data_IF_266612702752
#
_entry.id   IF_266612702752
#
_cell.length_a   1.000
_cell.length_b   1.000
_cell.length_c   1.000
_cell.angle_alpha   90.00
_cell.angle_beta   90.00
_cell.angle_gamma   90.00
#
_symmetry.space_group_name_H-M   'P 1'
#
loop_
_entity.id
_entity.type
_entity.pdbx_description
1 polymer ?
#
# COMPACT_ATOMS: atom_id res chain seq x y z
N UNK A 1 -2.47 -14.77 5.20
CA UNK A 1 -1.14 -14.29 4.04
C UNK A 1 0.09 -13.80 4.31
N UNK A 2 0.49 -12.74 5.02
CA UNK A 2 1.30 -12.35 5.39
C UNK A 2 2.20 -13.39 6.38
N UNK A 3 1.95 -13.54 7.19
CA UNK A 3 2.34 -14.64 8.45
C UNK A 3 3.01 -16.09 7.79
N UNK A 4 2.33 -16.19 6.34
CA UNK A 4 3.12 -17.77 5.81
C UNK A 4 3.31 -17.39 4.74
N UNK A 5 3.66 -16.35 4.00
CA UNK A 5 4.08 -16.16 3.38
C UNK A 5 3.58 -15.89 2.00
N UNK A 6 2.12 -16.67 1.70
CA UNK A 6 1.66 -16.57 0.95
C UNK A 6 0.99 -15.83 -0.30
N UNK A 7 1.24 -14.47 0.57
CA UNK A 7 1.03 -12.96 -0.57
C UNK A 7 1.94 -13.02 -1.88
N UNK A 8 3.21 -13.89 -1.38
CA UNK A 8 4.07 -13.98 -2.65
C UNK A 8 3.75 -15.07 -3.98
N UNK A 9 3.10 -15.91 -3.72
CA UNK A 9 1.98 -16.54 -4.97
C UNK A 9 1.34 -15.88 -5.58
N UNK A 10 0.01 -14.76 -5.17
CA UNK A 10 -0.29 -13.74 -5.98
C UNK A 10 0.59 -12.93 -6.24
N UNK A 11 1.62 -12.16 -5.81
CA UNK A 11 2.51 -11.09 -6.20
C UNK A 11 3.17 -12.07 -7.83
N UNK A 12 3.36 -13.46 -7.47
CA UNK A 12 3.98 -14.11 -8.88
C UNK A 12 3.14 -13.98 -10.06
N UNK A 13 1.72 -14.25 -9.83
CA UNK A 13 0.22 -14.26 -10.89
C UNK A 13 0.20 -12.72 -11.33
N UNK A 14 0.05 -12.16 -10.31
CA UNK A 14 -0.24 -10.22 -10.71
C UNK A 14 0.90 -9.92 -11.38
N UNK A 15 2.17 -9.42 -10.41
CA UNK A 15 2.68 -8.48 -10.46
C UNK A 15 4.01 -9.16 -11.67
N UNK A 16 4.70 -10.65 -11.47
CA UNK A 16 5.27 -11.53 -12.62
C UNK A 16 4.55 -12.27 -13.41
N UNK A 17 5.24 -12.91 -14.42
CA UNK A 17 5.32 -13.33 -15.33
C UNK A 17 4.24 -14.66 -15.23
N UNK A 18 4.39 -15.81 -14.41
CA UNK A 18 3.30 -16.99 -13.33
C UNK A 18 1.92 -17.05 -14.55
N UNK A 19 1.09 -15.83 -14.99
CA UNK A 19 -0.10 -16.17 -15.85
C UNK A 19 -0.22 -14.87 -16.86
N UNK A 20 1.23 -14.61 -17.41
CA UNK A 20 0.98 -13.70 -18.49
C UNK A 20 0.92 -12.14 -18.35
N UNK A 21 0.81 -11.80 -16.61
CA UNK A 21 0.22 -10.20 -16.72
C UNK A 21 1.58 -9.44 -16.45
N UNK A 22 2.31 -9.75 -15.59
CA UNK A 22 3.82 -9.12 -15.71
C UNK A 22 3.25 -7.59 -15.54
N UNK A 23 2.47 -7.58 -14.63
CA UNK A 23 2.26 -5.63 -14.42
C UNK A 23 3.39 -4.91 -14.38
N UNK A 24 4.40 -5.58 -13.22
CA UNK A 24 5.89 -4.62 -13.50
C UNK A 24 6.31 -4.11 -14.60
N UNK A 25 6.72 -5.19 -15.11
CA UNK A 25 7.24 -5.24 -16.53
C UNK A 25 7.03 -4.44 -17.21
N UNK A 26 5.59 -4.74 -17.56
CA UNK A 26 4.52 -3.90 -18.40
C UNK A 26 4.42 -2.49 -18.07
N UNK A 27 4.05 -2.22 -16.80
CA UNK A 27 3.95 -0.34 -16.43
C UNK A 27 5.33 -0.05 -15.96
N UNK A 28 6.36 -0.56 -16.07
CA UNK A 28 7.58 0.05 -16.25
C UNK A 28 8.42 0.15 -17.89
N UNK A 29 7.60 -0.60 -18.05
CA UNK A 29 7.67 -0.12 -19.85
C UNK A 29 9.07 -1.81 -20.54
N UNK A 30 9.86 -2.56 -19.45
CA UNK A 30 10.73 -3.10 -20.02
C UNK A 30 10.27 -4.35 -21.19
N UNK A 31 9.42 -4.54 -20.82
CA UNK A 31 9.09 -5.54 -22.08
C UNK A 31 8.37 -4.98 -23.16
N UNK A 32 7.81 -3.59 -23.09
CA UNK A 32 7.09 -3.13 -24.32
C UNK A 32 5.13 -3.41 -24.14
N UNK A 33 4.56 -4.10 -23.20
CA UNK A 33 2.97 -4.56 -23.65
C UNK A 33 2.37 -4.29 -22.83
N UNK A 34 2.58 -2.63 -22.42
CA UNK A 34 2.00 -2.23 -21.28
C UNK A 34 0.89 -1.52 -22.16
N UNK A 35 -0.28 -1.12 -21.74
CA UNK A 35 -2.01 -0.51 -21.79
C UNK A 35 -2.15 0.46 -21.24
N UNK A 36 -1.60 1.90 -22.08
CA UNK A 36 -2.29 2.93 -21.07
C UNK A 36 -3.51 2.91 -20.04
N UNK A 37 -3.64 3.19 -19.14
CA UNK A 37 -4.99 2.85 -18.08
C UNK A 37 -5.54 1.65 -18.06
N UNK A 38 -4.45 0.52 -18.24
CA UNK A 38 -5.18 -0.31 -17.41
C UNK A 38 -3.64 -1.28 -16.86
N UNK A 39 -2.59 -0.67 -17.42
CA UNK A 39 -1.72 -1.81 -16.52
C UNK A 39 -1.42 -0.70 -15.08
N UNK A 40 -1.06 -1.48 -13.97
CA UNK A 40 -0.92 -0.74 -12.71
C UNK A 40 -2.01 -0.63 -11.85
N UNK A 41 -3.13 -1.66 -12.36
CA UNK A 41 -4.49 -1.73 -12.17
C UNK A 41 -4.08 -2.46 -10.39
N UNK A 42 -3.22 -3.44 -10.72
CA UNK A 42 -2.44 -4.70 -9.43
C UNK A 42 -1.92 -3.72 -8.48
N UNK A 43 -1.53 -2.79 -9.01
CA UNK A 43 -0.24 -2.09 -7.90
C UNK A 43 -0.55 -0.40 -7.36
N UNK A 44 -1.61 -0.37 -7.63
CA UNK A 44 -1.95 1.24 -7.50
C UNK A 44 -2.73 1.42 -5.94
N UNK A 45 -3.62 0.55 -5.83
CA UNK A 45 -4.61 0.08 -4.74
C UNK A 45 -3.55 0.62 -3.36
N UNK A 46 -2.42 0.14 -3.47
CA UNK A 46 -1.58 0.15 -2.10
C UNK A 46 -0.95 0.94 -1.49
N UNK A 47 -0.84 2.30 -2.56
CA UNK A 47 -0.31 3.33 -2.18
C UNK A 47 -1.21 4.33 -1.10
N UNK A 48 -2.72 4.30 -1.42
CA UNK A 48 -3.49 5.00 -0.10
C UNK A 48 -3.73 4.62 0.95
N UNK A 49 -3.21 3.03 1.15
CA UNK A 49 -3.21 2.32 2.10
C UNK A 49 -1.84 2.92 2.97
N UNK A 50 -0.61 2.12 2.70
CA UNK A 50 0.94 2.11 2.69
C UNK A 50 0.97 3.20 3.12
N UNK A 51 0.70 4.87 3.16
CA UNK A 51 1.73 5.83 2.79
C UNK A 51 0.19 6.98 3.70
N UNK A 52 -0.69 6.72 3.96
CA UNK A 52 -2.25 7.05 4.61
C UNK A 52 -2.82 6.53 5.30
N UNK A 53 -3.76 5.55 5.21
CA UNK A 53 -4.42 4.86 6.02
C UNK A 53 -3.43 4.50 7.13
N UNK A 54 -2.25 3.52 6.96
CA UNK A 54 -1.27 2.54 7.97
C UNK A 54 -0.80 3.62 8.96
N UNK A 55 0.13 4.39 9.02
CA UNK A 55 0.31 5.89 9.35
C UNK A 55 -0.98 6.65 10.12
N UNK A 56 -2.08 7.47 9.79
CA UNK A 56 -3.16 7.34 10.43
C UNK A 56 -3.79 6.51 11.91
N UNK A 57 -3.62 4.68 11.25
CA UNK A 57 -3.95 3.62 12.26
C UNK A 57 -2.91 3.76 13.22
N UNK A 58 -1.59 4.18 12.81
CA UNK A 58 -0.58 4.07 14.06
C UNK A 58 -0.68 5.34 14.69
N UNK A 59 -1.62 6.56 14.36
CA UNK A 59 -1.40 7.43 14.98
C UNK A 59 -3.14 7.58 15.99
N UNK A 60 -4.26 6.81 15.14
CA UNK A 60 -5.18 6.10 16.75
C UNK A 60 -4.71 5.49 17.41
N UNK A 61 -3.72 4.42 17.06
CA UNK A 61 -3.01 3.62 18.04
C UNK A 61 -2.44 4.37 19.27
N UNK A 62 -1.44 5.48 18.49
CA UNK A 62 -1.10 6.36 19.92
C UNK A 62 -1.65 7.08 20.57
N UNK A 63 -3.23 7.48 19.94
CA UNK A 63 -3.99 8.25 20.71
C UNK A 63 -4.93 7.31 21.44
N UNK A 64 -5.08 6.12 21.68
CA UNK A 64 -5.83 5.32 22.85
C UNK A 64 -4.84 4.60 23.39
N UNK A 65 -3.45 4.87 23.38
CA UNK A 65 -2.46 4.33 24.31
C UNK A 65 -2.48 5.12 25.49
N UNK A 66 -2.58 4.12 26.70
CA UNK A 66 -2.47 4.12 28.17
C UNK A 66 -1.10 5.40 28.52
N UNK A 67 -1.59 6.28 29.05
CA UNK A 67 -0.55 7.37 29.59
C UNK A 67 0.37 6.83 29.75
N UNK A 68 0.63 6.17 30.62
CA UNK A 68 1.85 5.43 31.40
C UNK A 68 2.77 4.87 29.89
N UNK A 69 2.65 4.48 29.34
CA UNK A 69 3.03 3.78 27.66
C UNK A 69 3.44 4.68 26.35
N UNK A 70 2.65 5.88 26.60
CA UNK A 70 2.38 6.96 25.23
C UNK A 70 4.28 7.15 24.94
N UNK A 71 4.85 7.55 25.63
CA UNK A 71 6.14 7.54 25.24
C UNK A 71 7.02 6.44 24.86
N UNK A 72 6.63 5.85 25.51
CA UNK A 72 7.40 3.93 24.35
C UNK A 72 6.63 3.70 23.15
N UNK A 73 4.90 4.04 23.37
CA UNK A 73 4.44 3.31 21.84
C UNK A 73 4.92 4.82 20.69
N UNK A 74 4.95 5.62 20.83
CA UNK A 74 5.09 6.92 20.48
C UNK A 74 6.17 6.94 19.53
N UNK A 75 7.65 6.45 19.96
CA UNK A 75 8.56 6.04 18.83
C UNK A 75 8.13 4.59 17.96
N UNK A 76 7.94 3.77 18.56
CA UNK A 76 7.24 2.63 18.19
C UNK A 76 6.83 2.08 16.70
N UNK A 77 5.52 3.36 17.43
CA UNK A 77 4.71 3.38 16.02
C UNK A 77 4.74 4.41 14.86
N UNK A 78 5.61 5.60 15.29
CA UNK A 78 6.42 6.57 14.40
C UNK A 78 7.04 5.74 13.47
N UNK A 79 8.07 4.86 13.98
CA UNK A 79 9.25 4.54 13.21
C UNK A 79 8.48 2.90 12.75
N UNK A 80 7.41 2.64 12.49
CA UNK A 80 6.63 1.74 11.95
C UNK A 80 5.78 2.86 10.57
N UNK A 81 5.21 3.53 10.84
CA UNK A 81 4.42 4.46 10.11
C UNK A 81 5.32 5.07 9.15
N UNK A 82 6.62 5.45 9.52
CA UNK A 82 7.34 6.04 8.46
C UNK A 82 8.03 5.04 7.94
N UNK A 83 8.56 3.72 8.15
CA UNK A 83 8.52 2.96 7.37
C UNK A 83 7.42 2.60 6.48
N UNK A 84 6.33 2.41 6.78
CA UNK A 84 5.31 1.70 5.76
C UNK A 84 5.12 3.18 4.85
N UNK A 85 5.15 4.40 5.15
CA UNK A 85 5.20 5.86 4.10
C UNK A 85 6.37 6.02 3.70
N UNK A 86 7.23 5.40 3.57
CA UNK A 86 8.70 5.87 3.06
C UNK A 86 8.75 4.55 2.30
N UNK A 87 9.05 3.72 2.56
CA UNK A 87 9.03 2.13 1.86
C UNK A 87 8.14 1.18 1.34
N UNK A 88 6.90 1.60 2.16
CA UNK A 88 5.89 0.51 1.62
C UNK A 88 5.90 -0.86 2.76
N UNK A 89 6.84 -0.37 4.02
CA UNK A 89 7.00 -2.59 4.51
C UNK A 89 6.07 -1.74 5.85
N UNK A 90 4.79 -2.53 5.68
CA UNK A 90 3.93 -2.60 6.71
C UNK A 90 3.86 -3.64 7.50
N UNK A 91 4.85 -4.45 7.41
CA UNK A 91 4.87 -5.50 8.75
C UNK A 91 5.23 -4.98 9.99
N UNK A 92 6.12 -4.39 10.20
CA UNK A 92 6.27 -3.88 11.73
C UNK A 92 4.68 -2.89 12.51
N UNK A 93 3.88 -2.59 11.85
CA UNK A 93 3.03 -1.87 12.00
C UNK A 93 1.41 -3.13 11.91
N UNK A 94 1.26 -3.91 10.65
CA UNK A 94 0.28 -5.10 11.29
C UNK A 94 0.80 -5.84 12.27
N UNK A 95 1.88 -6.54 12.30
CA UNK A 95 2.46 -7.26 13.10
C UNK A 95 2.18 -6.84 14.84
N UNK A 96 1.81 -5.71 14.93
CA UNK A 96 1.40 -5.07 16.21
C UNK A 96 -0.38 -5.24 16.54
N UNK A 97 -1.36 -5.64 15.47
CA UNK A 97 -2.92 -5.89 15.62
C UNK A 97 -3.25 -6.94 15.07
N UNK A 98 -2.73 -7.71 14.20
CA UNK A 98 -2.80 -8.98 13.48
C UNK A 98 -3.50 -9.85 14.21
N UNK A 99 -2.39 -9.94 15.27
CA UNK A 99 -2.23 -11.27 16.74
C UNK A 99 -3.50 -11.20 17.67
N UNK A 100 -2.95 -9.97 17.75
CA UNK A 100 -4.13 -9.32 19.19
C UNK A 100 -5.29 -9.01 18.86
N UNK A 101 -6.04 -8.39 17.50
CA UNK A 101 -7.13 -7.99 16.95
C UNK A 101 -7.91 -8.48 15.57
N UNK A 102 -7.81 -9.82 15.43
CA UNK A 102 -8.25 -10.25 13.98
C UNK A 102 -9.32 -9.94 13.91
N UNK A 103 -9.99 -9.32 13.75
CA UNK A 103 -11.14 -7.97 13.31
C UNK A 103 -10.99 -6.77 13.04
N UNK A 104 -9.75 -6.28 13.55
CA UNK A 104 -9.49 -4.79 13.03
C UNK A 104 -8.38 -5.37 11.66
N UNK A 105 -7.70 -6.73 11.68
CA UNK A 105 -7.00 -7.20 10.64
C UNK A 105 -7.99 -7.46 9.20
N UNK A 106 -9.12 -8.03 9.50
CA UNK A 106 -9.76 -8.01 8.31
C UNK A 106 -10.84 -6.74 8.06
N UNK A 107 -11.03 -5.89 9.04
CA UNK A 107 -11.39 -4.12 8.38
C UNK A 107 -10.40 -3.88 7.38
N UNK A 108 -8.62 -3.83 7.80
CA UNK A 108 -7.75 -3.34 7.18
C UNK A 108 -7.59 -4.00 5.96
N UNK A 109 -7.53 -5.66 5.38
CA UNK A 109 -7.94 -5.97 4.18
C UNK A 109 -8.83 -5.93 3.14
N UNK A 110 -10.32 -5.66 3.81
CA UNK A 110 -11.35 -4.99 3.43
C UNK A 110 -11.13 -3.67 2.94
N UNK A 111 -10.43 -2.77 3.51
CA UNK A 111 -9.91 -1.27 3.03
C UNK A 111 -8.98 -1.16 2.04
N UNK A 112 -7.82 -2.37 2.28
CA UNK A 112 -7.23 -2.41 1.17
C UNK A 112 -7.70 -3.25 0.02
N UNK A 113 -9.04 -3.73 -0.05
CA UNK A 113 -9.35 -4.45 -1.38
C UNK A 113 -10.28 -3.05 -1.82
N UNK A 114 -10.88 -2.34 -0.85
CA UNK A 114 -11.60 -1.21 -1.14
C UNK A 114 -10.89 -0.06 -2.36
N UNK A 115 -9.58 0.08 -1.75
CA UNK A 115 -8.46 0.96 -1.59
C UNK A 115 -8.31 0.79 -3.63
N UNK A 116 -7.87 -0.95 -3.91
CA UNK A 116 -7.76 -1.26 -5.11
C UNK A 116 -8.57 -1.46 -6.10
N UNK A 117 -9.81 -1.61 -5.63
CA UNK A 117 -10.94 -1.13 -6.45
C UNK A 117 -11.14 0.28 -6.74
N UNK A 118 -11.09 1.30 -6.21
CA UNK A 118 -11.58 2.60 -6.04
C UNK A 118 -10.01 3.50 -7.05
N UNK A 119 -8.88 3.15 -7.14
CA UNK A 119 -7.77 3.21 -7.85
C UNK A 119 -7.64 2.39 -9.02
N UNK A 120 -8.86 1.46 -9.56
CA UNK A 120 -9.10 0.51 -10.62
C UNK A 120 -9.95 1.55 -11.68
N UNK A 121 -11.02 1.81 -10.65
CA UNK A 121 -11.90 2.61 -11.47
C UNK A 121 -12.17 3.92 -11.89
N UNK A 122 -10.78 4.65 -10.92
CA UNK A 122 -10.23 6.08 -11.20
C UNK A 122 -9.33 6.18 -12.38
N UNK A 123 -9.25 6.74 -13.31
CA UNK A 123 -7.79 6.93 -14.12
C UNK A 123 -6.54 7.70 -13.16
N UNK A 124 -5.97 6.72 -12.21
CA UNK A 124 -4.76 6.59 -11.73
C UNK A 124 -3.99 5.22 -11.45
N UNK A 125 -2.72 5.28 -11.85
CA UNK A 125 -2.21 4.34 -12.29
C UNK A 125 -0.60 4.62 -11.92
N UNK A 126 -0.46 3.94 -10.46
CA UNK A 126 1.37 4.37 -10.06
C UNK A 126 1.78 2.70 -10.03
N UNK A 127 2.99 2.57 -10.14
CA UNK A 127 3.66 1.28 -9.66
C UNK A 127 4.91 1.39 -8.75
N UNK A 128 5.28 0.22 -8.46
CA UNK A 128 6.41 0.40 -7.78
C UNK A 128 7.44 -0.89 -8.05
N UNK A 129 8.67 -0.87 -7.84
CA UNK A 129 9.62 -2.34 -7.51
C UNK A 129 10.16 -2.91 -6.64
N UNK A 130 9.84 -2.14 -5.36
CA UNK A 130 9.88 -2.85 -4.39
C UNK A 130 8.34 -2.73 -3.57
N UNK A 131 7.86 -1.94 -2.86
CA UNK A 131 6.67 -1.55 -2.43
C UNK A 131 5.67 -0.65 -2.59
N UNK A 132 4.58 -0.15 -2.05
CA UNK A 132 3.66 1.10 -2.50
C UNK A 132 3.82 2.49 -1.67
N UNK A 133 5.61 2.26 -1.49
CA UNK A 133 5.99 3.48 -0.94
C UNK A 133 6.42 4.92 -0.85
N UNK A 134 6.29 6.12 -0.43
CA UNK A 134 6.70 7.67 -1.20
C UNK A 134 7.71 7.21 -2.53
N UNK A 135 8.92 6.52 -2.21
CA UNK A 135 9.98 6.57 -3.26
C UNK A 135 9.13 5.75 -4.02
N UNK A 136 9.16 4.86 -4.02
CA UNK A 136 8.02 4.59 -5.25
C UNK A 136 7.20 5.29 -6.21
N UNK A 137 5.84 5.88 -5.23
CA UNK A 137 5.31 6.92 -5.79
C UNK A 137 5.93 7.84 -6.78
N UNK A 138 6.92 8.25 -5.95
CA UNK A 138 8.04 9.51 -6.79
C UNK A 138 8.80 8.94 -8.02
N UNK A 139 9.20 8.03 -7.93
CA UNK A 139 9.62 7.06 -9.20
C UNK A 139 8.90 6.55 -10.26
N UNK A 140 7.47 6.68 -9.64
CA UNK A 140 6.52 5.80 -10.58
C UNK A 140 6.00 7.12 -11.78
N UNK A 141 6.40 8.70 -11.55
CA UNK A 141 5.99 9.79 -12.30
C UNK A 141 6.73 9.34 -13.45
N UNK A 142 7.73 8.84 -13.57
CA UNK A 142 8.42 8.60 -14.60
C UNK A 142 8.11 7.75 -15.61
N UNK A 143 7.35 6.29 -15.40
CA UNK A 143 7.26 5.48 -15.72
C UNK A 143 6.26 6.00 -16.77
N UNK A 144 6.31 4.75 -17.80
CA UNK A 144 5.46 4.79 -19.23
C UNK A 144 4.34 5.00 -19.23
N UNK A 145 3.43 3.93 -18.32
CA UNK A 145 1.96 3.34 -18.16
C UNK A 145 1.75 4.61 -17.02
N UNK A 146 2.61 4.95 -16.45
CA UNK A 146 2.17 6.14 -15.26
C UNK A 146 0.60 6.98 -15.45
N UNK A 147 -0.27 7.25 -15.38
CA UNK A 147 -1.73 8.04 -14.87
C UNK A 147 -2.18 8.95 -13.77
N UNK A 148 -2.14 9.88 -14.09
CA UNK A 148 -2.83 11.12 -12.94
C UNK A 148 -1.87 10.63 -11.62
N UNK A 149 -0.70 10.55 -11.19
CA UNK A 149 -0.17 9.97 -9.45
C UNK A 149 -0.46 10.79 -8.60
N UNK A 150 -0.77 12.13 -8.91
CA UNK A 150 -1.21 12.95 -8.11
C UNK A 150 -2.12 13.05 -7.26
N UNK A 151 -3.42 11.92 -7.97
CA UNK A 151 -4.45 11.81 -7.09
C UNK A 151 -4.49 10.56 -5.90
N UNK A 152 -3.37 9.70 -6.16
CA UNK A 152 -3.14 9.16 -4.97
C UNK A 152 -3.23 10.13 -3.58
N UNK A 153 -2.95 11.59 -3.31
CA UNK A 153 -2.90 12.51 -2.44
C UNK A 153 -4.32 12.54 -1.78
N UNK A 154 -5.08 13.26 -2.47
CA UNK A 154 -6.58 13.00 -2.24
C UNK A 154 -7.17 11.76 -1.95
N UNK A 155 -6.61 10.58 -2.64
CA UNK A 155 -7.57 9.45 -2.37
C UNK A 155 -6.64 8.72 -1.10
N UNK A 156 -6.25 8.98 -1.33
CA UNK A 156 -4.59 8.64 0.06
C UNK A 156 -5.21 9.52 1.60
N UNK A 157 -5.65 10.60 1.44
CA UNK A 157 -6.17 11.47 2.31
C UNK A 157 -7.40 10.91 2.65
N UNK A 158 -8.22 10.80 2.59
CA UNK A 158 -9.41 9.99 2.02
C UNK A 158 -9.94 8.77 3.21
N UNK A 159 -8.36 7.66 2.41
CA UNK A 159 -8.58 6.25 3.74
C UNK A 159 -7.37 6.95 4.77
N UNK A 160 -6.72 7.60 4.82
CA UNK A 160 -5.78 7.95 6.28
C UNK A 160 -7.35 8.66 7.32
N UNK A 161 -8.59 9.45 6.39
CA UNK A 161 -9.59 9.72 7.67
C UNK A 161 -10.59 8.38 7.85
N UNK A 162 -10.39 7.99 7.42
CA UNK A 162 -11.28 6.33 7.45
C UNK A 162 -11.05 5.48 8.61
N UNK A 163 -9.04 5.62 8.09
CA UNK A 163 -8.12 4.42 9.55
C UNK A 163 -8.56 5.09 11.13
#
# INVERSE_FOLDING_TARGET
LIPTGLHHALNSVFWFDVAGINDIGNFWGTLGEGVYGQTGMYMTGFFPVMMFGLPAGALAMYHTAKDKKKKAVAGLLLAAALSSFFTGVTEPLEFAFMFLAPGLYLVHAGLTGISAIVCTLLPVRSGFNFSAGFVDWCLSFKAPMAENPLWLIPIGLAFGVIY
#
